data_IF_904819430549
#
_entry.id   IF_904819430549
#
_cell.length_a   1.000
_cell.length_b   1.000
_cell.length_c   1.000
_cell.angle_alpha   90.00
_cell.angle_beta   90.00
_cell.angle_gamma   90.00
#
_symmetry.space_group_name_H-M   'P 1'
#
loop_
_entity.id
_entity.type
_entity.pdbx_description
1 polymer ?
#
# COMPACT_ATOMS: atom_id res chain seq x y z
N UNK A 1 40.20 -23.28 42.93
CA UNK A 1 38.10 -22.63 42.92
C UNK A 1 39.14 -21.33 41.69
N UNK A 2 38.93 -21.83 40.28
CA UNK A 2 38.63 -20.84 39.69
C UNK A 2 37.68 -21.50 38.40
N UNK A 3 36.63 -21.61 38.29
CA UNK A 3 35.71 -22.36 37.08
C UNK A 3 34.50 -21.62 37.77
N UNK A 4 33.97 -20.11 37.26
CA UNK A 4 32.46 -20.25 37.17
C UNK A 4 32.62 -18.50 36.86
N UNK A 5 33.03 -17.84 35.87
CA UNK A 5 32.82 -16.69 35.49
C UNK A 5 32.66 -16.62 33.93
N UNK A 6 32.68 -17.06 32.96
CA UNK A 6 32.39 -17.59 31.46
C UNK A 6 30.80 -17.34 31.12
N UNK A 7 29.65 -17.37 31.85
CA UNK A 7 28.87 -18.19 30.88
C UNK A 7 27.69 -16.99 31.05
N UNK A 8 28.35 -15.55 31.17
CA UNK A 8 26.77 -14.63 31.44
C UNK A 8 27.04 -13.44 30.10
N UNK A 9 27.98 -13.70 29.46
CA UNK A 9 28.70 -12.60 28.52
C UNK A 9 27.90 -13.16 27.18
N UNK A 10 27.28 -14.21 26.64
CA UNK A 10 26.51 -14.39 25.33
C UNK A 10 24.75 -14.17 25.41
N UNK A 11 24.34 -14.15 26.48
CA UNK A 11 23.06 -14.04 26.80
C UNK A 11 22.83 -12.61 26.02
N UNK A 12 23.25 -11.54 26.48
CA UNK A 12 22.73 -10.21 26.13
C UNK A 12 23.37 -9.47 24.39
N UNK A 13 23.91 -10.35 23.74
CA UNK A 13 24.46 -9.96 22.33
C UNK A 13 23.10 -10.29 21.42
N UNK A 14 22.27 -11.34 21.90
CA UNK A 14 20.86 -12.11 21.01
C UNK A 14 19.88 -11.19 20.91
N UNK A 15 19.34 -10.18 22.24
CA UNK A 15 18.09 -9.55 22.46
C UNK A 15 18.03 -8.21 21.53
N UNK A 16 19.48 -8.00 20.77
CA UNK A 16 19.28 -6.59 20.49
C UNK A 16 19.08 -6.92 18.56
N UNK A 17 18.82 -8.26 18.22
CA UNK A 17 19.03 -7.74 17.18
C UNK A 17 17.30 -7.88 16.54
N UNK A 18 16.56 -8.59 17.66
CA UNK A 18 15.16 -8.43 17.20
C UNK A 18 14.19 -7.25 17.12
N UNK A 19 14.89 -6.11 17.67
CA UNK A 19 13.72 -4.95 17.48
C UNK A 19 14.48 -4.03 16.07
N UNK A 20 15.01 -4.26 15.24
CA UNK A 20 14.85 -3.14 14.16
C UNK A 20 14.53 -3.88 13.21
N UNK A 21 13.61 -4.75 12.94
CA UNK A 21 13.14 -5.66 11.89
C UNK A 21 11.78 -4.97 11.76
N UNK A 22 11.32 -4.22 13.10
CA UNK A 22 9.60 -3.80 12.89
C UNK A 22 9.80 -2.22 12.36
N UNK A 23 10.78 -1.33 12.36
CA UNK A 23 10.93 -0.79 12.59
C UNK A 23 10.33 0.42 10.53
N UNK A 24 10.94 -0.79 9.61
CA UNK A 24 10.19 -0.65 8.11
C UNK A 24 9.09 -1.23 8.02
N UNK A 25 8.09 -2.10 8.68
CA UNK A 25 7.04 -2.74 8.35
C UNK A 25 5.73 -1.65 7.78
N UNK A 26 5.23 -1.78 7.08
CA UNK A 26 4.21 -1.18 6.75
C UNK A 26 2.96 -0.93 7.68
N UNK A 27 2.22 -0.22 8.25
CA UNK A 27 1.09 0.12 8.99
C UNK A 27 0.07 -0.52 8.51
N UNK A 28 -1.12 -0.73 9.23
CA UNK A 28 -2.37 -1.54 9.02
C UNK A 28 -3.23 -0.73 7.94
N UNK A 29 -2.76 0.63 7.93
CA UNK A 29 -3.59 1.79 6.62
C UNK A 29 -2.90 1.68 5.76
N UNK A 30 -1.81 1.33 5.62
CA UNK A 30 -0.92 1.54 4.66
C UNK A 30 -0.54 0.00 3.79
N UNK A 31 -0.93 -1.07 4.53
CA UNK A 31 -1.48 -2.71 3.92
C UNK A 31 -2.91 -1.91 3.31
N UNK A 32 -3.38 -2.02 4.07
CA UNK A 32 -4.83 -1.73 3.56
C UNK A 32 -4.64 -0.64 1.85
N UNK A 33 -3.97 0.22 2.20
CA UNK A 33 -3.80 1.10 0.68
C UNK A 33 -3.10 0.55 -0.08
N UNK A 34 -2.40 -0.31 -0.08
CA UNK A 34 -1.59 -1.43 -0.64
C UNK A 34 -2.27 -2.44 -1.23
N UNK A 35 -3.20 -3.14 -0.41
CA UNK A 35 -4.16 -4.11 -1.19
C UNK A 35 -4.94 -3.25 -2.47
N UNK A 36 -5.82 -2.29 -1.75
CA UNK A 36 -7.25 -1.79 -2.16
C UNK A 36 -6.34 -1.27 -3.95
N UNK A 37 -5.59 -0.62 -3.79
CA UNK A 37 -4.58 -0.11 -5.05
C UNK A 37 -4.62 -1.89 -6.24
N UNK A 38 -4.20 -2.47 -5.70
CA UNK A 38 -4.27 -4.05 -6.43
C UNK A 38 -5.82 -4.67 -6.81
N UNK A 39 -6.64 -4.15 -5.93
CA UNK A 39 -7.99 -4.68 -5.63
C UNK A 39 -8.53 -3.96 -7.01
N UNK A 40 -8.44 -2.58 -7.42
CA UNK A 40 -9.11 -1.44 -7.77
C UNK A 40 -7.99 -1.72 -9.38
N UNK A 41 -7.07 -2.20 -9.53
CA UNK A 41 -6.22 -2.10 -10.78
C UNK A 41 -6.75 -2.95 -11.22
N UNK A 42 -6.99 -4.26 -10.16
CA UNK A 42 -7.42 -5.20 -11.29
C UNK A 42 -8.78 -5.75 -11.69
N UNK A 43 -9.37 -4.60 -10.85
CA UNK A 43 -10.67 -4.72 -11.46
C UNK A 43 -10.74 -4.04 -12.26
N UNK A 44 -10.05 -2.50 -12.63
CA UNK A 44 -9.97 -2.10 -13.74
C UNK A 44 -9.29 -2.73 -15.08
N UNK A 45 -8.99 -3.59 -15.39
CA UNK A 45 -8.52 -4.60 -16.02
C UNK A 45 -9.55 -5.28 -16.68
N UNK A 46 -10.36 -5.93 -15.82
CA UNK A 46 -11.57 -6.71 -16.32
C UNK A 46 -12.89 -5.64 -16.59
N UNK A 47 -13.31 -4.93 -15.93
CA UNK A 47 -14.09 -3.97 -16.37
C UNK A 47 -13.81 -3.20 -18.18
N UNK A 48 -12.18 -3.32 -18.34
CA UNK A 48 -11.50 -2.58 -19.84
C UNK A 48 -11.83 -3.91 -20.62
N UNK A 49 -11.70 -5.05 -20.18
CA UNK A 49 -11.53 -6.72 -21.05
C UNK A 49 -13.06 -6.54 -21.21
N UNK A 50 -14.11 -6.25 -20.76
CA UNK A 50 -16.01 -6.24 -21.10
C UNK A 50 -15.89 -4.35 -21.87
N UNK A 51 -15.07 -4.07 -22.36
CA UNK A 51 -15.27 -2.71 -22.62
C UNK A 51 -15.98 -1.62 -22.05
N UNK A 52 -15.88 -1.79 -20.51
CA UNK A 52 -16.62 -0.76 -20.00
C UNK A 52 -15.39 0.27 -18.98
N UNK A 53 -15.07 1.35 -20.22
CA UNK A 53 -14.32 2.17 -20.33
C UNK A 53 -14.46 3.04 -19.00
N UNK A 54 -15.36 3.51 -18.81
CA UNK A 54 -15.94 4.32 -17.42
C UNK A 54 -15.79 3.93 -16.10
N UNK A 55 -15.89 2.71 -16.03
CA UNK A 55 -16.15 1.94 -14.97
C UNK A 55 -14.37 1.36 -14.86
N UNK A 56 -13.66 1.24 -15.67
CA UNK A 56 -11.57 1.20 -15.35
C UNK A 56 -11.40 2.04 -15.35
N UNK A 57 -12.02 3.22 -15.97
CA UNK A 57 -11.15 4.90 -15.82
C UNK A 57 -11.30 5.38 -14.01
N UNK A 58 -13.03 4.93 -13.21
CA UNK A 58 -12.94 5.46 -12.23
C UNK A 58 -12.37 4.76 -11.04
N UNK A 59 -11.89 3.33 -11.26
CA UNK A 59 -11.54 2.15 -10.84
C UNK A 59 -10.03 2.44 -10.57
N UNK A 60 -9.22 2.68 -11.75
CA UNK A 60 -8.06 3.36 -11.66
C UNK A 60 -7.68 4.77 -11.48
N UNK A 61 -8.73 5.82 -10.85
CA UNK A 61 -8.83 6.77 -10.13
C UNK A 61 -8.31 6.42 -8.49
N UNK A 62 -9.13 4.79 -8.34
CA UNK A 62 -9.33 4.89 -7.05
C UNK A 62 -7.65 3.94 -6.54
N UNK A 63 -7.33 3.46 -7.49
CA UNK A 63 -5.96 2.55 -6.94
C UNK A 63 -4.67 3.51 -7.10
N UNK A 64 -4.70 4.65 -8.25
CA UNK A 64 -4.16 5.84 -8.01
C UNK A 64 -4.15 6.60 -7.15
N UNK A 65 -5.38 6.89 -5.93
CA UNK A 65 -5.39 7.17 -4.52
C UNK A 65 -5.41 6.38 -3.64
N UNK A 66 -5.43 5.15 -3.69
CA UNK A 66 -4.16 4.59 -2.72
C UNK A 66 -2.95 4.93 -2.57
N UNK A 67 -2.36 4.44 -3.99
CA UNK A 67 -1.09 4.52 -4.21
C UNK A 67 -0.61 6.25 -3.12
N UNK A 68 -1.08 7.12 -3.65
CA UNK A 68 -1.02 8.38 -3.49
C UNK A 68 -0.94 8.50 -1.69
N UNK A 69 -2.06 7.72 -1.10
CA UNK A 69 -2.16 8.42 0.10
C UNK A 69 -1.21 7.16 1.01
N UNK A 70 -0.19 6.44 0.35
CA UNK A 70 0.42 5.45 1.22
C UNK A 70 1.67 5.64 1.31
N UNK A 71 2.25 6.32 0.21
CA UNK A 71 3.37 7.51 -0.04
C UNK A 71 3.06 8.51 1.14
N UNK A 72 2.47 9.45 0.86
CA UNK A 72 2.12 10.71 1.81
C UNK A 72 2.35 10.10 3.48
N UNK A 73 1.22 8.76 3.83
CA UNK A 73 1.47 8.34 5.03
C UNK A 73 3.31 7.89 5.68
N UNK A 74 3.71 7.26 4.62
CA UNK A 74 5.04 6.96 4.92
C UNK A 74 6.14 8.62 4.58
N UNK A 75 5.74 8.71 3.78
CA UNK A 75 6.26 10.21 4.23
C UNK A 75 6.36 11.00 5.65
N UNK A 76 5.48 10.95 6.33
CA UNK A 76 5.14 11.72 7.48
C UNK A 76 5.35 10.92 8.59
N UNK A 77 5.62 9.73 8.63
CA UNK A 77 6.12 8.66 9.28
C UNK A 77 8.08 8.49 9.15
N UNK A 78 8.43 9.56 7.68
CA UNK A 78 9.81 9.45 7.76
C UNK A 78 10.48 7.95 7.59
N UNK A 79 9.46 7.19 6.59
CA UNK A 79 10.10 5.86 6.60
C UNK A 79 10.76 5.85 4.94
N UNK A 80 11.75 4.97 5.24
CA UNK A 80 12.77 4.99 4.02
C UNK A 80 11.58 5.02 2.89
N UNK A 81 11.61 5.33 1.95
CA UNK A 81 11.05 5.36 0.34
C UNK A 81 11.29 3.71 -0.46
N UNK A 82 12.23 4.03 0.03
CA UNK A 82 13.02 2.13 -1.02
C UNK A 82 12.62 0.96 -0.22
N UNK A 83 12.49 0.58 0.77
CA UNK A 83 11.55 0.35 1.73
C UNK A 83 9.65 -0.22 1.72
N UNK A 84 9.07 1.14 1.65
CA UNK A 84 8.31 0.99 1.17
C UNK A 84 7.70 0.57 -0.41
N UNK A 85 8.42 1.03 -1.12
CA UNK A 85 8.33 0.56 -2.57
C UNK A 85 8.40 -0.86 -2.62
N UNK A 86 9.02 -1.40 -2.16
CA UNK A 86 9.26 -2.85 -2.30
C UNK A 86 8.63 -3.51 -1.25
N UNK A 87 7.53 -3.36 0.45
CA UNK A 87 6.47 -3.75 0.82
C UNK A 87 5.15 -3.61 -0.20
N UNK A 88 5.09 -2.47 -0.88
CA UNK A 88 3.98 -2.07 -1.77
C UNK A 88 3.72 -3.51 -2.62
N UNK A 89 5.29 -3.45 -3.42
CA UNK A 89 5.06 -4.15 -4.62
C UNK A 89 4.95 -5.92 -4.09
N UNK A 90 5.22 -6.27 -2.93
CA UNK A 90 4.74 -7.42 -2.13
C UNK A 90 3.50 -7.60 -2.01
N UNK A 91 2.99 -6.26 -1.25
CA UNK A 91 1.63 -6.71 -1.25
C UNK A 91 0.76 -6.79 -1.78
N UNK A 92 0.92 -6.39 -3.56
CA UNK A 92 0.44 -6.36 -4.56
C UNK A 92 0.36 -7.38 -4.97
N UNK A 93 1.42 -7.99 -5.23
CA UNK A 93 1.80 -9.15 -5.97
C UNK A 93 1.10 -10.15 -5.09
N UNK A 94 0.90 -10.44 -3.97
CA UNK A 94 0.47 -11.27 -3.10
C UNK A 94 -1.16 -11.19 -3.24
N UNK A 95 -1.90 -9.36 -3.37
CA UNK A 95 -2.65 -9.90 -3.47
C UNK A 95 -3.86 -9.98 -4.82
N UNK A 96 -2.90 -9.15 -6.02
CA UNK A 96 -3.36 -10.16 -7.54
C UNK A 96 -2.98 -11.56 -7.75
N UNK A 97 -2.43 -12.22 -7.05
CA UNK A 97 -2.09 -14.09 -6.82
C UNK A 97 -3.67 -14.37 -6.10
N UNK A 98 -4.08 -13.70 -5.09
CA UNK A 98 -5.41 -14.62 -4.79
C UNK A 98 -6.36 -14.01 -5.84
N UNK A 99 -6.44 -12.74 -6.08
CA UNK A 99 -7.48 -12.50 -7.03
C UNK A 99 -7.59 -13.47 -8.29
N UNK A 100 -6.49 -13.71 -8.86
CA UNK A 100 -6.18 -14.28 -10.39
C UNK A 100 -6.37 -16.08 -9.81
N UNK A 101 -6.56 -16.27 -8.73
CA UNK A 101 -7.01 -18.04 -8.12
C UNK A 101 -8.62 -17.88 -7.82
N UNK A 102 -9.02 -16.69 -7.58
CA UNK A 102 -10.83 -16.92 -7.01
C UNK A 102 -10.40 -17.20 -5.80
N UNK A 103 -9.38 -17.16 -4.96
CA UNK A 103 -9.62 -17.16 -3.74
C UNK A 103 -10.52 -16.18 -2.97
N UNK A 104 -10.31 -15.54 -3.56
CA UNK A 104 -11.13 -14.21 -2.87
C UNK A 104 -12.63 -13.44 -4.18
N UNK A 105 -13.81 -13.35 -3.28
CA UNK A 105 -14.83 -12.55 -3.97
C UNK A 105 -14.52 -11.34 -4.88
N UNK A 106 -14.22 -10.87 -5.88
CA UNK A 106 -13.73 -9.38 -6.54
C UNK A 106 -14.68 -8.53 -5.65
N UNK A 107 -15.82 -8.72 -5.63
CA UNK A 107 -17.03 -7.80 -5.37
C UNK A 107 -16.80 -7.80 -4.19
N UNK A 108 -16.27 -8.80 -2.99
CA UNK A 108 -16.74 -8.66 -1.91
C UNK A 108 -14.92 -7.46 -1.29
N UNK A 109 -14.02 -7.73 -1.77
CA UNK A 109 -12.92 -7.15 -1.78
C UNK A 109 -13.02 -5.85 -1.82
N UNK A 110 -13.72 -5.10 -3.27
CA UNK A 110 -14.12 -4.34 -3.74
C UNK A 110 -14.75 -3.26 -2.29
N UNK A 111 -15.94 -3.86 -1.80
CA UNK A 111 -16.74 -3.57 -1.27
C UNK A 111 -15.94 -3.07 0.18
N UNK A 112 -15.17 -3.89 0.51
CA UNK A 112 -14.22 -3.50 1.65
C UNK A 112 -13.11 -2.67 1.29
N UNK A 113 -12.70 -2.46 0.01
CA UNK A 113 -11.98 -0.98 -0.14
C UNK A 113 -12.62 0.21 -0.26
N UNK A 114 -14.32 0.56 -0.80
CA UNK A 114 -14.66 1.29 -1.14
C UNK A 114 -15.35 1.72 0.33
N UNK A 115 -15.67 0.91 1.35
CA UNK A 115 -16.34 1.41 2.94
C UNK A 115 -14.68 1.71 3.97
N UNK A 116 -13.67 1.24 3.42
CA UNK A 116 -12.20 1.55 4.61
C UNK A 116 -11.15 2.61 3.62
N UNK A 117 -11.02 1.90 2.36
CA UNK A 117 -9.61 2.80 1.97
C UNK A 117 -10.59 3.93 1.72
N UNK A 118 -11.41 4.21 0.83
CA UNK A 118 -12.08 5.51 0.46
C UNK A 118 -12.05 6.60 1.38
N UNK A 119 -12.77 6.61 2.72
CA UNK A 119 -13.09 7.21 3.48
C UNK A 119 -11.23 8.14 4.28
N UNK A 120 -10.49 6.63 4.27
CA UNK A 120 -8.90 7.37 4.61
C UNK A 120 -8.21 7.83 3.40
N UNK A 121 -8.46 7.74 2.64
CA UNK A 121 -7.97 8.22 1.22
C UNK A 121 -8.49 10.14 1.56
N UNK A 122 -9.76 9.96 1.89
CA UNK A 122 -10.13 11.33 2.42
C UNK A 122 -9.99 12.26 3.24
N UNK A 123 -9.52 11.48 4.24
CA UNK A 123 -8.90 12.11 5.49
C UNK A 123 -7.54 12.33 4.97
N UNK A 124 -7.06 11.79 4.40
CA UNK A 124 -5.43 12.28 4.07
C UNK A 124 -5.00 13.18 3.04
N UNK A 125 -5.97 13.31 2.32
CA UNK A 125 -6.05 14.67 0.95
C UNK A 125 -6.62 15.54 2.08
N UNK A 126 -7.40 15.69 2.77
CA UNK A 126 -7.70 17.05 3.85
C UNK A 126 -6.69 17.61 4.22
N UNK A 127 -6.17 16.23 5.24
CA UNK A 127 -4.65 16.62 6.04
C UNK A 127 -3.64 17.43 5.28
N UNK A 128 -3.44 17.16 3.77
CA UNK A 128 -1.83 17.21 3.34
C UNK A 128 -2.59 18.66 2.66
N UNK A 129 -3.99 19.01 2.87
CA UNK A 129 -4.25 20.19 2.13
C UNK A 129 -3.70 21.28 3.03
N UNK A 130 -4.52 21.08 3.99
CA UNK A 130 -4.29 21.71 5.65
C UNK A 130 -2.68 22.03 6.14
N UNK A 131 -1.73 21.09 5.74
CA UNK A 131 -0.14 21.23 6.38
C UNK A 131 0.74 21.76 4.83
N UNK A 132 0.63 21.15 4.10
CA UNK A 132 1.68 21.70 2.93
C UNK A 132 1.56 22.19 1.51
N UNK A 133 0.17 22.68 1.30
CA UNK A 133 -0.72 23.75 0.27
C UNK A 133 -0.03 22.59 -1.05
N UNK A 134 0.31 21.40 -1.03
CA UNK A 134 0.54 20.65 -2.37
C UNK A 134 -1.34 20.16 -2.81
N UNK A 135 -1.21 19.94 -4.08
CA UNK A 135 -2.67 19.32 -4.28
C UNK A 135 -2.01 18.00 -4.34
N UNK A 136 -3.05 17.01 -3.92
CA UNK A 136 -3.15 15.71 -3.65
C UNK A 136 -3.39 15.31 -5.44
N UNK A 137 -4.46 16.12 -6.18
CA UNK A 137 -4.57 16.01 -7.13
C UNK A 137 -3.08 15.34 -8.32
N UNK A 138 -2.16 16.57 -8.40
CA UNK A 138 -0.88 16.71 -8.95
C UNK A 138 0.15 15.65 -8.59
N UNK A 139 0.00 14.75 -7.78
CA UNK A 139 0.62 13.03 -7.43
C UNK A 139 -0.53 11.98 -7.97
N UNK A 140 -1.61 12.25 -7.39
CA UNK A 140 -2.25 11.04 -8.51
C UNK A 140 -2.62 11.25 -9.33
N UNK A 141 -2.26 12.53 -10.21
CA UNK A 141 -2.16 12.43 -11.87
C UNK A 141 -1.25 11.54 -12.37
N UNK A 142 -0.19 12.21 -11.81
CA UNK A 142 1.06 11.21 -12.08
C UNK A 142 0.72 10.01 -12.19
N UNK A 143 0.41 9.23 -11.19
CA UNK A 143 0.09 7.83 -10.91
C UNK A 143 -1.06 7.29 -11.78
N UNK A 144 -2.02 7.88 -11.89
CA UNK A 144 -3.17 7.50 -12.83
C UNK A 144 -2.84 7.56 -14.44
N UNK A 145 -1.74 8.56 -14.72
CA UNK A 145 -1.52 8.30 -15.93
C UNK A 145 -0.28 7.22 -15.91
N UNK A 146 0.58 6.99 -15.03
CA UNK A 146 1.29 5.88 -14.85
C UNK A 146 0.69 4.52 -15.57
N UNK A 147 -0.37 4.16 -14.04
CA UNK A 147 -1.28 3.08 -14.34
C UNK A 147 -2.31 2.66 -15.51
N UNK A 148 -2.70 3.89 -16.16
CA UNK A 148 -3.23 3.63 -17.47
C UNK A 148 -2.25 3.12 -18.61
N UNK A 149 -1.19 4.16 -18.46
CA UNK A 149 -0.28 3.00 -19.37
C UNK A 149 0.40 1.39 -19.33
N UNK A 150 -0.02 1.34 -17.76
CA UNK A 150 0.46 -0.29 -17.65
C UNK A 150 -0.48 -1.09 -18.21
N UNK A 151 -1.71 -0.68 -18.64
CA UNK A 151 -2.92 -1.99 -18.57
C UNK A 151 -3.88 -0.94 -20.16
N UNK A 152 -2.74 -0.39 -20.86
CA UNK A 152 -3.68 0.26 -22.23
C UNK A 152 -4.29 0.96 -22.16
N UNK A 153 -4.75 1.57 -21.22
CA UNK A 153 -6.30 2.60 -21.06
C UNK A 153 -5.37 4.31 -21.51
#
# INVERSE_FOLDING_TARGET
>A
MARQQTFVLILSGVLLLTTTQNAFALSDDQRLLAKCEAVYAYSAHLAQMQNNIGLATNLMFRAARSTTSLFMISEVNGVVKGSVIDQFKQVGRLSKKRLDNRETQIMDELSVCDSRALPLTNTIEQLRKKLWGYTFQELQSEFLQKMKQTIGL
#
